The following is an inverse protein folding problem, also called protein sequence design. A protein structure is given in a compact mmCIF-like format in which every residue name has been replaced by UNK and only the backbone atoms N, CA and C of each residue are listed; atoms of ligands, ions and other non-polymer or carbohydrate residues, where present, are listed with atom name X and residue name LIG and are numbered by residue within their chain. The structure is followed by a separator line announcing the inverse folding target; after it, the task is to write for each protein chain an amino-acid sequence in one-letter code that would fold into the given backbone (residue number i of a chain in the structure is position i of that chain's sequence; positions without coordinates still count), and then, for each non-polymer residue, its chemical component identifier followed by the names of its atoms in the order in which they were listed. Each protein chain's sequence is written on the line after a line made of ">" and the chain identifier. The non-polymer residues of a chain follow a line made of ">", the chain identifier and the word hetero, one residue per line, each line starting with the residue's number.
data_IF_265095724853
#
_entry.id   IF_265095724853
#
_cell.length_a   1.000
_cell.length_b   1.000
_cell.length_c   1.000
_cell.angle_alpha   90.00
_cell.angle_beta   90.00
_cell.angle_gamma   90.00
#
_symmetry.space_group_name_H-M   'P 1'
#
loop_
_entity.id
_entity.type
_entity.pdbx_description
1 polymer ?
#
# COMPACT_ATOMS: atom_id res chain seq x y z
N UNK A 1 35.49 -10.52 16.22
CA UNK A 1 34.34 -11.28 16.07
C UNK A 1 32.97 -10.17 16.41
N UNK A 2 32.67 -9.45 15.89
CA UNK A 2 31.28 -8.55 16.39
C UNK A 2 31.00 -7.71 15.62
N UNK A 3 30.57 -8.29 14.11
CA UNK A 3 29.84 -7.32 12.69
C UNK A 3 28.61 -8.13 12.27
N UNK A 4 28.03 -9.24 13.06
CA UNK A 4 27.44 -10.28 12.36
C UNK A 4 25.73 -10.55 12.83
N UNK A 5 25.56 -9.55 14.00
CA UNK A 5 24.08 -9.46 15.06
C UNK A 5 23.21 -8.34 13.80
N UNK A 6 24.13 -7.09 13.55
CA UNK A 6 23.65 -6.11 13.03
C UNK A 6 22.58 -6.11 11.67
N UNK A 7 23.39 -6.89 10.78
CA UNK A 7 22.77 -7.34 9.65
C UNK A 7 21.47 -8.27 9.35
N UNK A 8 21.23 -9.40 10.82
CA UNK A 8 19.95 -10.22 11.18
C UNK A 8 18.95 -9.28 11.62
N UNK A 9 19.15 -8.19 12.25
CA UNK A 9 17.83 -7.28 12.62
C UNK A 9 17.12 -6.40 11.37
N UNK A 10 18.40 -5.76 10.22
CA UNK A 10 17.60 -5.75 8.92
C UNK A 10 16.79 -6.27 8.09
N UNK A 11 16.96 -7.46 8.17
CA UNK A 11 16.42 -8.38 7.62
C UNK A 11 15.37 -8.85 8.24
N UNK A 12 15.14 -8.67 9.13
CA UNK A 12 13.91 -8.74 9.71
C UNK A 12 12.56 -7.97 9.84
N UNK A 13 13.09 -6.76 9.58
CA UNK A 13 12.54 -5.87 9.26
C UNK A 13 11.61 -5.40 7.59
N UNK A 14 12.44 -6.32 6.99
CA UNK A 14 11.94 -6.98 4.88
C UNK A 14 11.05 -7.84 5.19
N UNK A 15 11.26 -8.79 6.20
CA UNK A 15 9.93 -10.25 6.41
C UNK A 15 9.36 -9.98 7.75
N UNK A 16 7.90 -9.39 6.93
CA UNK A 16 6.74 -9.93 7.92
C UNK A 16 6.19 -10.93 8.14
N UNK A 17 6.99 -11.87 8.79
CA UNK A 17 5.93 -12.78 9.75
C UNK A 17 6.88 -14.05 10.68
N UNK A 18 6.06 -14.33 11.67
CA UNK A 18 6.39 -15.56 12.16
C UNK A 18 7.77 -14.96 13.72
N UNK A 19 7.25 -14.66 15.23
CA UNK A 19 6.29 -16.00 15.80
C UNK A 19 5.18 -15.19 17.10
N UNK A 20 4.45 -15.62 17.38
CA UNK A 20 3.32 -15.64 18.46
C UNK A 20 3.99 -17.06 19.59
N UNK A 21 4.25 -16.57 20.34
CA UNK A 21 3.98 -17.88 21.12
C UNK A 21 3.57 -17.16 22.79
N UNK A 22 2.73 -17.55 23.89
CA UNK A 22 2.73 -16.71 25.21
C UNK A 22 3.13 -17.25 26.49
N UNK A 23 3.90 -16.40 27.12
CA UNK A 23 4.05 -16.59 28.65
C UNK A 23 3.43 -16.15 29.75
N UNK A 24 2.81 -16.78 30.36
CA UNK A 24 2.54 -16.56 31.41
C UNK A 24 3.04 -15.16 32.53
N UNK A 25 2.29 -14.49 32.57
CA UNK A 25 2.35 -13.35 33.76
C UNK A 25 0.78 -13.59 34.72
N UNK A 26 1.14 -13.71 36.05
CA UNK A 26 0.57 -13.80 37.08
C UNK A 26 -1.12 -12.26 37.48
N UNK A 27 -2.02 -13.26 37.88
CA UNK A 27 -3.14 -12.83 38.78
C UNK A 27 -2.44 -11.25 39.27
N UNK A 28 -3.93 -10.56 38.68
CA UNK A 28 -3.27 -9.01 39.59
C UNK A 28 -5.08 -8.60 40.03
N UNK A 29 -4.79 -8.41 41.48
CA UNK A 29 -5.69 -8.47 42.83
C UNK A 29 -7.05 -7.31 42.26
N UNK A 30 -7.79 -8.03 43.12
CA UNK A 30 -9.37 -6.93 42.56
C UNK A 30 -9.47 -6.12 43.69
N UNK A 31 -9.11 -4.61 43.52
CA UNK A 31 -9.67 -3.56 44.63
C UNK A 31 -10.40 -2.19 43.85
N UNK A 32 -11.47 -2.51 43.83
CA UNK A 32 -12.75 -0.87 43.94
C UNK A 32 -12.23 0.14 43.12
N UNK A 33 -12.34 0.47 42.32
CA UNK A 33 -12.67 1.88 41.69
C UNK A 33 -13.93 2.33 41.07
N UNK A 34 -15.00 2.86 42.40
CA UNK A 34 -15.90 2.87 41.63
C UNK A 34 -16.15 4.75 41.37
N UNK A 35 -16.46 5.19 40.57
CA UNK A 35 -16.19 6.78 40.02
C UNK A 35 -15.55 7.36 38.88
N UNK A 36 -14.74 6.51 37.99
CA UNK A 36 -14.14 7.15 37.28
C UNK A 36 -15.04 7.44 35.96
N UNK A 37 -15.46 8.60 35.50
CA UNK A 37 -15.68 8.55 34.42
C UNK A 37 -15.61 8.05 32.75
N UNK A 38 -16.90 7.21 32.33
CA UNK A 38 -16.31 6.88 31.59
C UNK A 38 -15.50 7.21 30.17
N UNK A 39 -14.39 6.93 29.93
CA UNK A 39 -13.32 7.28 29.59
C UNK A 39 -13.29 5.96 28.52
N UNK A 40 -13.55 6.06 26.95
CA UNK A 40 -13.27 5.11 26.28
C UNK A 40 -12.08 4.08 26.42
N UNK A 41 -11.78 2.76 26.99
CA UNK A 41 -10.60 2.56 27.48
C UNK A 41 -9.74 2.06 26.02
N UNK A 42 -8.54 2.90 25.17
CA UNK A 42 -8.28 2.44 23.83
C UNK A 42 -7.03 1.60 24.89
N UNK A 43 -8.05 0.27 24.56
CA UNK A 43 -7.30 -1.68 24.37
C UNK A 43 -5.87 -1.49 23.97
N UNK A 44 -5.07 -1.50 24.78
CA UNK A 44 -3.35 -1.62 24.41
C UNK A 44 -3.04 -2.15 22.91
N UNK A 45 -3.90 -2.29 22.55
CA UNK A 45 -3.60 -2.97 21.13
C UNK A 45 -3.60 -2.56 20.17
N UNK A 46 -4.61 -1.06 20.10
CA UNK A 46 -4.68 0.13 18.99
C UNK A 46 -3.90 0.84 18.61
N UNK A 47 -3.42 0.89 17.92
CA UNK A 47 -2.24 1.55 17.07
C UNK A 47 -2.96 2.88 17.14
N UNK A 48 -2.41 4.44 17.57
CA UNK A 48 -2.81 5.85 17.37
C UNK A 48 -1.75 6.63 16.69
N UNK A 49 -2.41 7.47 15.85
CA UNK A 49 -1.29 8.50 15.31
C UNK A 49 -2.06 9.68 15.26
N UNK A 50 -1.23 11.01 15.66
CA UNK A 50 -1.44 11.89 15.78
C UNK A 50 0.51 12.91 15.26
N UNK A 51 -0.07 14.26 15.28
CA UNK A 51 0.55 15.16 15.17
C UNK A 51 2.11 15.16 16.13
N UNK A 52 3.29 15.16 15.81
CA UNK A 52 4.60 15.24 16.25
C UNK A 52 4.63 16.67 16.85
N UNK A 53 5.05 17.08 18.14
CA UNK A 53 5.82 18.39 18.23
C UNK A 53 7.10 18.26 18.32
N UNK A 54 7.94 18.90 17.42
CA UNK A 54 9.27 18.52 17.61
C UNK A 54 9.91 19.50 18.48
N UNK A 55 9.03 20.35 19.48
CA UNK A 55 9.39 21.15 20.09
C UNK A 55 9.38 20.22 21.67
N UNK A 56 10.31 19.15 21.72
CA UNK A 56 10.32 18.59 23.14
C UNK A 56 11.21 18.71 23.86
N UNK A 57 11.60 20.08 24.45
CA UNK A 57 12.56 20.62 25.12
C UNK A 57 11.61 21.32 26.63
N UNK A 58 10.41 20.13 27.13
CA UNK A 58 9.98 20.49 28.24
C UNK A 58 9.60 19.45 28.99
N UNK A 59 9.94 18.62 30.01
CA UNK A 59 9.85 17.84 30.65
C UNK A 59 8.23 18.10 31.41
N UNK A 60 6.87 18.52 31.37
CA UNK A 60 5.48 19.44 32.01
C UNK A 60 4.50 18.90 31.42
N UNK A 61 3.80 17.95 32.27
CA UNK A 61 2.71 18.08 31.50
C UNK A 61 1.81 17.89 30.47
N UNK A 62 1.66 16.43 30.06
CA UNK A 62 0.15 17.00 29.35
C UNK A 62 -1.16 17.30 30.07
N UNK A 63 -1.89 18.97 29.61
CA UNK A 63 -2.51 19.17 29.69
C UNK A 63 -3.80 18.97 29.32
N UNK A 64 -4.82 18.17 30.20
CA UNK A 64 -5.71 17.76 29.56
C UNK A 64 -6.95 18.58 29.34
N UNK A 65 -6.51 19.70 29.24
CA UNK A 65 -7.93 20.49 28.95
C UNK A 65 -8.51 20.55 27.80
N UNK A 66 -9.19 19.96 27.25
CA UNK A 66 -9.53 20.39 25.84
C UNK A 66 -10.51 21.24 25.86
N UNK A 67 -10.40 22.08 24.85
CA UNK A 67 -11.64 23.22 24.49
C UNK A 67 -12.41 22.49 23.99
N UNK A 68 -13.68 23.01 24.32
CA UNK A 68 -14.91 22.50 24.30
C UNK A 68 -15.20 23.51 22.88
N UNK A 69 -15.68 22.68 21.66
CA UNK A 69 -16.05 23.53 20.20
C UNK A 69 -16.39 22.88 19.43
N UNK A 70 -17.92 23.27 19.30
CA UNK A 70 -18.57 23.15 18.73
C UNK A 70 -18.74 22.65 17.22
N UNK A 71 -19.81 21.54 16.89
CA UNK A 71 -19.62 20.64 15.95
C UNK A 71 -19.80 20.91 14.62
N UNK A 72 -18.78 21.85 13.73
CA UNK A 72 -18.85 21.88 12.18
C UNK A 72 -18.19 20.78 11.48
N UNK A 73 -18.74 19.48 11.53
CA UNK A 73 -18.83 18.70 10.53
C UNK A 73 -20.16 18.26 9.81
N UNK A 74 -20.91 18.45 9.61
CA UNK A 74 -22.06 17.87 9.25
C UNK A 74 -20.91 17.00 8.36
N UNK A 75 -21.32 15.70 7.97
CA UNK A 75 -20.54 14.62 7.02
C UNK A 75 -21.98 15.04 5.77
N UNK A 76 -20.94 15.60 4.61
CA UNK A 76 -21.73 15.33 3.40
C UNK A 76 -22.41 14.22 3.22
N UNK A 77 -23.65 14.07 2.91
CA UNK A 77 -24.67 13.22 2.78
C UNK A 77 -24.74 12.62 1.34
N UNK A 78 -23.59 11.84 1.23
CA UNK A 78 -23.94 10.59 0.61
C UNK A 78 -24.94 9.97 1.12
N UNK A 79 -26.27 9.87 1.67
CA UNK A 79 -27.14 9.00 2.25
C UNK A 79 -26.52 7.56 2.14
N UNK A 80 -25.95 7.04 2.94
CA UNK A 80 -25.89 5.83 2.81
C UNK A 80 -27.04 5.15 2.96
N UNK A 81 -27.08 4.58 1.19
CA UNK A 81 -28.09 3.63 1.35
C UNK A 81 -28.40 1.92 0.82
N UNK A 82 -29.07 1.55 1.44
CA UNK A 82 -29.28 -0.28 1.05
C UNK A 82 -29.04 -0.96 -0.50
N UNK A 83 -28.84 -0.18 -1.42
CA UNK A 83 -28.12 -0.49 -2.28
C UNK A 83 -27.04 -0.46 -2.60
N UNK A 84 -26.20 0.58 -1.92
CA UNK A 84 -24.80 0.54 -1.63
C UNK A 84 -24.11 -0.64 -0.85
N UNK A 85 -25.28 -1.00 0.22
CA UNK A 85 -24.83 -1.91 1.13
C UNK A 85 -24.77 -3.20 0.68
N UNK A 86 -25.99 -3.65 -0.75
CA UNK A 86 -26.13 -4.67 -1.09
C UNK A 86 -25.32 -5.16 -2.37
N UNK A 87 -24.35 -4.27 -2.56
CA UNK A 87 -23.07 -4.00 -3.84
C UNK A 87 -21.59 -4.53 -2.98
N UNK A 88 -21.55 -3.93 -1.36
CA UNK A 88 -20.72 -4.30 -0.77
C UNK A 88 -21.04 -6.11 -0.51
N UNK A 89 -22.17 -6.35 0.07
CA UNK A 89 -22.29 -7.61 0.05
C UNK A 89 -22.04 -8.55 -1.27
N UNK A 90 -22.55 -8.05 -2.63
CA UNK A 90 -22.15 -8.78 -3.60
C UNK A 90 -20.50 -9.06 -3.75
N UNK A 91 -19.61 -7.79 -3.35
CA UNK A 91 -18.21 -7.93 -3.62
C UNK A 91 -17.86 -8.60 -2.90
N UNK A 92 -18.23 -8.66 -1.20
CA UNK A 92 -17.92 -10.06 -0.43
C UNK A 92 -17.69 -11.38 -1.15
N UNK A 93 -18.83 -11.63 -1.93
CA UNK A 93 -18.79 -13.31 -2.51
C UNK A 93 -18.02 -13.18 -3.37
N UNK A 94 -17.65 -12.14 -4.17
CA UNK A 94 -16.45 -12.24 -4.89
C UNK A 94 -15.15 -12.38 -4.79
N UNK A 95 -15.17 -11.90 -3.22
CA UNK A 95 -13.80 -11.33 -2.44
C UNK A 95 -14.17 -13.26 -1.79
N UNK A 96 -14.98 -13.94 -1.31
CA UNK A 96 -14.47 -15.40 -0.85
C UNK A 96 -14.15 -16.45 -2.42
N UNK A 97 -14.77 -16.10 -3.43
CA UNK A 97 -14.52 -16.62 -4.88
C UNK A 97 -12.65 -16.40 -5.17
N UNK A 98 -11.95 -15.32 -4.87
CA UNK A 98 -11.20 -14.99 -5.25
C UNK A 98 -10.00 -15.19 -4.58
N UNK A 99 -10.38 -14.60 -3.30
CA UNK A 99 -9.24 -14.69 -2.16
C UNK A 99 -9.13 -16.45 -1.66
N UNK A 100 -7.58 -16.63 -1.80
CA UNK A 100 -7.21 -17.84 -0.59
C UNK A 100 -7.21 -17.33 0.84
N UNK A 101 -7.00 -16.46 0.83
CA UNK A 101 -6.70 -15.81 2.16
C UNK A 101 -8.74 -15.87 3.14
N UNK A 102 -8.36 -16.14 4.23
CA UNK A 102 -9.45 -16.76 5.33
C UNK A 102 -9.76 -15.28 6.09
N UNK A 103 -8.78 -13.90 5.62
CA UNK A 103 -8.52 -12.81 6.67
C UNK A 103 -10.05 -12.19 6.75
N UNK A 104 -10.55 -11.71 5.30
CA UNK A 104 -11.59 -11.22 5.14
C UNK A 104 -13.39 -11.58 5.79
N UNK A 105 -12.98 -13.28 5.54
CA UNK A 105 -14.17 -14.49 5.88
C UNK A 105 -15.39 -13.45 6.72
N UNK A 106 -14.19 -13.82 8.14
CA UNK A 106 -15.28 -13.37 9.72
C UNK A 106 -15.89 -11.94 8.96
N UNK A 107 -15.69 -10.74 8.45
CA UNK A 107 -15.87 -9.52 8.34
C UNK A 107 -17.31 -9.48 7.06
N UNK A 108 -16.64 -10.43 6.58
CA UNK A 108 -17.92 -10.96 5.28
C UNK A 108 -19.04 -11.55 6.03
N UNK A 109 -18.89 -12.17 6.75
CA UNK A 109 -19.90 -12.97 7.80
C UNK A 109 -21.05 -12.18 8.53
N UNK A 110 -20.22 -11.33 8.76
CA UNK A 110 -21.22 -10.18 9.85
C UNK A 110 -21.53 -8.89 8.90
N UNK A 111 -21.45 -8.50 7.94
CA UNK A 111 -21.89 -7.74 7.02
C UNK A 111 -23.55 -8.52 7.08
N UNK A 112 -23.30 -10.26 5.94
CA UNK A 112 -23.89 -11.11 5.68
C UNK A 112 -25.27 -11.12 6.97
N UNK A 113 -24.69 -11.21 8.55
CA UNK A 113 -25.86 -11.35 9.58
C UNK A 113 -26.22 -9.97 9.78
N UNK A 114 -25.63 -8.75 9.34
CA UNK A 114 -26.33 -7.51 8.87
C UNK A 114 -27.35 -7.15 8.60
N UNK A 115 -26.94 -8.49 6.93
CA UNK A 115 -28.01 -7.65 6.09
C UNK A 115 -29.13 -8.64 6.31
N UNK A 116 -29.05 -9.64 7.53
CA UNK A 116 -30.81 -10.21 7.95
C UNK A 116 -31.73 -9.38 8.72
N UNK A 117 -31.27 -8.07 8.88
CA UNK A 117 -31.84 -7.26 10.09
C UNK A 117 -32.31 -5.95 9.01
N UNK A 118 -32.73 -6.42 7.83
CA UNK A 118 -32.55 -5.14 7.14
C UNK A 118 -34.24 -5.46 6.57
N UNK A 119 -34.66 -4.15 7.22
CA UNK A 119 -36.48 -4.79 7.16
C UNK A 119 -36.79 -4.05 5.75
N UNK A 120 -37.72 -5.18 5.35
CA UNK A 120 -38.72 -5.04 3.75
C UNK A 120 -40.18 -4.27 4.41
N UNK A 121 -40.74 -3.22 4.20
CA UNK A 121 -42.14 -3.05 4.09
C UNK A 121 -42.38 -2.46 2.97
N UNK A 122 -43.23 -2.71 2.55
CA UNK A 122 -44.23 -2.78 1.16
C UNK A 122 -44.46 -0.62 0.86
N UNK A 123 -43.80 -0.35 -0.38
CA UNK A 123 -43.86 1.26 -0.34
C UNK A 123 -42.95 1.94 0.47
N UNK A 124 -41.90 1.71 1.53
CA UNK A 124 -40.84 1.96 2.31
C UNK A 124 -39.67 1.91 1.44
N UNK A 125 -38.70 2.39 1.75
CA UNK A 125 -37.00 2.37 1.77
C UNK A 125 -36.77 1.18 2.35
N UNK A 126 -36.01 0.53 1.70
CA UNK A 126 -35.36 -0.48 2.88
C UNK A 126 -34.09 0.36 3.88
N UNK A 127 -34.46 -0.50 5.20
CA UNK A 127 -33.67 0.29 6.33
C UNK A 127 -33.35 -0.63 7.19
N UNK A 128 -31.94 -0.58 8.09
CA UNK A 128 -32.12 -1.63 8.83
C UNK A 128 -33.10 -1.21 10.34
N UNK A 129 -33.05 -2.42 10.86
CA UNK A 129 -34.09 -2.31 12.18
C UNK A 129 -33.35 -1.75 13.46
N UNK A 130 -33.88 -0.68 13.84
CA UNK A 130 -33.21 0.25 14.82
C UNK A 130 -32.60 -0.35 15.84
N UNK A 131 -33.24 -1.80 16.55
CA UNK A 131 -32.56 -2.64 17.39
C UNK A 131 -31.13 -3.05 17.15
N UNK A 132 -30.55 -2.65 15.77
CA UNK A 132 -28.53 -3.36 15.35
C UNK A 132 -28.33 -2.25 15.81
N UNK A 133 -28.71 -1.01 16.11
CA UNK A 133 -27.96 -0.01 16.67
C UNK A 133 -27.80 0.27 18.41
N UNK A 134 -28.11 -0.69 19.04
CA UNK A 134 -28.08 -0.66 20.46
C UNK A 134 -26.31 -1.01 20.85
N UNK A 135 -26.04 -0.89 22.08
CA UNK A 135 -24.59 -1.54 22.81
C UNK A 135 -24.85 -2.98 22.55
N UNK A 136 -23.61 -3.51 21.67
CA UNK A 136 -23.60 -4.86 21.70
C UNK A 136 -24.38 -5.57 20.05
N UNK A 137 -25.02 -4.49 19.55
CA UNK A 137 -25.46 -4.95 18.53
C UNK A 137 -24.91 -5.35 16.95
N UNK A 138 -25.33 -6.22 15.97
CA UNK A 138 -24.36 -6.68 14.76
C UNK A 138 -23.88 -5.45 14.18
N UNK A 139 -24.61 -4.00 14.31
CA UNK A 139 -23.68 -3.22 13.92
C UNK A 139 -22.55 -2.32 14.69
N UNK A 140 -22.57 -3.05 15.67
CA UNK A 140 -21.23 -1.96 15.99
C UNK A 140 -19.97 -3.61 15.80
N UNK A 141 -20.52 -4.75 16.36
CA UNK A 141 -19.90 -5.91 15.47
C UNK A 141 -19.05 -5.64 14.19
N UNK A 142 -19.75 -5.67 13.28
CA UNK A 142 -19.45 -5.02 11.67
C UNK A 142 -18.69 -4.31 11.96
N UNK A 143 -18.32 -2.94 12.79
CA UNK A 143 -17.85 -1.85 12.74
C UNK A 143 -16.50 -2.18 13.34
N UNK A 144 -16.80 -2.75 14.30
CA UNK A 144 -15.33 -3.24 15.18
C UNK A 144 -14.51 -4.40 14.25
N UNK A 145 -15.17 -5.20 13.54
CA UNK A 145 -14.85 -6.25 12.88
C UNK A 145 -14.02 -5.40 11.57
N UNK A 146 -14.53 -4.32 10.95
CA UNK A 146 -13.56 -3.79 9.66
C UNK A 146 -12.73 -2.97 10.61
N UNK A 147 -12.22 -2.10 11.71
CA UNK A 147 -11.31 -1.65 12.25
C UNK A 147 -10.38 -2.40 13.04
N UNK A 148 -11.01 -3.80 13.10
CA UNK A 148 -10.25 -4.61 13.72
C UNK A 148 -9.09 -5.60 12.34
N UNK A 149 -9.81 -5.65 11.46
CA UNK A 149 -9.52 -5.60 10.35
C UNK A 149 -8.50 -5.09 9.52
N UNK A 150 -8.69 -3.71 9.62
CA UNK A 150 -8.05 -2.68 9.16
C UNK A 150 -6.43 -2.00 9.76
N UNK A 151 -7.04 -2.95 11.61
CA UNK A 151 -5.51 -2.28 12.34
C UNK A 151 -4.38 -3.54 12.30
N UNK A 152 -4.86 -4.75 12.18
CA UNK A 152 -4.15 -6.11 12.70
C UNK A 152 -3.61 -6.71 12.13
N UNK A 153 -3.81 -6.41 10.53
CA UNK A 153 -3.91 -7.33 9.33
C UNK A 153 -3.36 -6.81 8.07
N UNK A 154 -1.98 -8.04 7.86
CA UNK A 154 -1.61 -7.89 6.57
C UNK A 154 -2.36 -7.55 5.29
N UNK A 155 -3.21 -6.56 4.93
CA UNK A 155 -4.05 -6.56 3.94
C UNK A 155 -3.21 -5.92 2.38
N UNK A 156 -3.44 -6.79 1.33
CA UNK A 156 -3.63 -6.25 0.03
C UNK A 156 -4.09 -4.76 0.00
N UNK A 157 -3.66 -4.04 -0.90
CA UNK A 157 -4.56 -2.86 -1.43
C UNK A 157 -5.93 -2.85 -1.73
N UNK A 158 -6.24 -3.45 -2.83
CA UNK A 158 -7.46 -3.87 -2.62
C UNK A 158 -8.25 -4.75 -1.90
N UNK A 159 -7.75 -5.49 -0.81
CA UNK A 159 -8.60 -5.59 0.80
C UNK A 159 -8.80 -4.16 1.14
N UNK A 160 -7.30 -3.68 1.32
CA UNK A 160 -7.93 -2.44 2.33
C UNK A 160 -8.75 -1.40 1.84
N UNK A 161 -8.87 -1.24 0.26
CA UNK A 161 -9.71 -0.18 0.08
C UNK A 161 -11.12 -0.93 0.15
N UNK A 162 -11.69 -2.00 0.08
CA UNK A 162 -12.79 -2.98 0.14
C UNK A 162 -13.32 -2.34 1.46
N UNK A 163 -11.85 -3.11 3.00
CA UNK A 163 -12.42 -2.97 4.38
C UNK A 163 -12.46 -1.52 4.37
N UNK A 164 -12.50 -0.26 3.96
CA UNK A 164 -12.47 1.24 4.02
C UNK A 164 -13.89 1.43 3.59
N UNK A 165 -14.35 0.99 2.31
CA UNK A 165 -15.80 1.34 1.52
C UNK A 165 -16.87 0.70 2.90
N UNK A 166 -16.17 -0.66 3.15
CA UNK A 166 -17.36 -1.41 4.12
C UNK A 166 -17.56 -0.48 5.52
N UNK A 167 -16.77 0.46 6.11
CA UNK A 167 -16.26 1.14 7.42
C UNK A 167 -16.79 2.72 7.25
N UNK A 168 -16.56 3.26 5.83
CA UNK A 168 -17.15 4.19 5.70
C UNK A 168 -18.66 4.72 5.34
N UNK A 169 -19.02 3.18 4.20
CA UNK A 169 -20.45 3.06 4.33
C UNK A 169 -21.15 2.94 5.63
N UNK A 170 -21.03 1.79 7.25
CA UNK A 170 -21.36 1.74 7.49
C UNK A 170 -21.57 2.76 8.77
N UNK A 171 -20.07 3.77 8.63
CA UNK A 171 -19.84 4.79 9.31
C UNK A 171 -21.09 6.12 8.86
N UNK A 172 -21.71 6.27 7.78
CA UNK A 172 -22.66 6.71 6.92
C UNK A 172 -24.23 6.67 7.52
N UNK A 173 -24.60 5.45 8.12
CA UNK A 173 -25.79 5.45 8.90
C UNK A 173 -25.44 5.43 10.56
N UNK A 174 -24.41 6.67 11.12
CA UNK A 174 -24.44 7.05 12.20
C UNK A 174 -24.44 8.19 12.03
N UNK A 175 -25.33 8.76 13.51
CA UNK A 175 -25.08 8.20 14.66
C UNK A 175 -26.79 7.59 13.87
N UNK A 176 -26.91 6.88 14.86
CA UNK A 176 -28.23 6.11 15.39
C UNK A 176 -27.79 5.25 16.59
N UNK A 177 -29.46 5.66 17.16
CA UNK A 177 -29.32 4.44 19.04
C UNK A 177 -28.09 5.28 19.79
N UNK A 178 -27.27 4.26 19.95
CA UNK A 178 -26.10 5.05 20.86
C UNK A 178 -24.79 4.30 20.08
N UNK A 179 -24.89 4.57 18.89
CA UNK A 179 -23.65 4.00 18.00
C UNK A 179 -22.98 5.57 17.87
N UNK A 180 -22.08 6.06 17.69
CA UNK A 180 -21.73 7.24 16.81
C UNK A 180 -20.12 6.62 16.33
N UNK A 181 -19.99 7.89 14.78
CA UNK A 181 -19.20 7.44 14.30
C UNK A 181 -17.66 7.32 14.59
N UNK A 182 -16.60 6.87 14.06
CA UNK A 182 -14.90 7.13 14.37
C UNK A 182 -14.71 8.14 14.08
N UNK A 183 -14.15 9.12 15.13
CA UNK A 183 -13.32 10.11 15.35
C UNK A 183 -12.30 10.43 14.44
N UNK A 184 -12.22 10.85 12.92
CA UNK A 184 -11.65 11.25 12.03
C UNK A 184 -10.91 12.47 12.07
N UNK A 185 -11.17 13.13 13.25
CA UNK A 185 -10.88 14.18 13.48
C UNK A 185 -9.16 14.45 14.46
N UNK A 186 -8.56 14.70 13.91
CA UNK A 186 -7.07 14.45 14.48
C UNK A 186 -6.68 15.51 15.39
N UNK A 187 -7.36 16.90 15.25
CA UNK A 187 -7.36 17.85 15.99
C UNK A 187 -7.95 17.95 17.50
N UNK A 188 -8.83 16.80 17.23
CA UNK A 188 -9.56 16.40 18.42
C UNK A 188 -8.83 15.17 19.18
N UNK A 189 -7.76 15.12 18.93
CA UNK A 189 -6.07 14.34 19.38
C UNK A 189 -6.13 12.94 18.71
N UNK A 190 -5.37 11.98 19.22
CA UNK A 190 -4.74 10.88 18.50
C UNK A 190 -5.69 9.63 17.68
N UNK A 191 -5.87 9.35 16.61
CA UNK A 191 -6.81 8.63 15.91
C UNK A 191 -6.20 7.36 15.57
N UNK A 192 -7.15 5.96 15.17
CA UNK A 192 -6.50 4.74 15.21
C UNK A 192 -6.33 4.78 13.54
N UNK A 193 -5.37 3.44 13.04
CA UNK A 193 -5.28 3.56 11.99
C UNK A 193 -6.46 3.11 10.77
N UNK A 194 -7.71 2.70 10.88
CA UNK A 194 -8.72 2.54 10.28
C UNK A 194 -9.50 3.95 10.22
N UNK A 195 -9.11 4.69 11.41
CA UNK A 195 -9.37 6.59 11.23
C UNK A 195 -8.45 7.11 10.62
N UNK A 196 -7.63 6.94 10.71
CA UNK A 196 -6.48 7.67 9.51
C UNK A 196 -6.52 7.22 8.30
N UNK A 197 -7.18 5.71 8.21
CA UNK A 197 -7.73 5.58 6.72
C UNK A 197 -9.01 6.40 5.74
N UNK A 198 -9.72 6.23 6.77
CA UNK A 198 -10.68 6.88 6.87
C UNK A 198 -11.16 8.89 6.71
N UNK A 199 -9.98 9.27 7.29
CA UNK A 199 -9.59 10.58 7.19
C UNK A 199 -9.20 10.68 5.80
N UNK A 200 -7.97 9.73 4.90
CA UNK A 200 -7.50 10.36 3.89
C UNK A 200 -7.90 10.18 2.53
N UNK A 201 -9.23 9.25 2.67
CA UNK A 201 -10.15 8.88 2.02
C UNK A 201 -11.27 9.64 1.88
N UNK A 202 -11.81 10.54 2.47
CA UNK A 202 -12.70 10.95 3.02
C UNK A 202 -13.72 11.74 1.90
N UNK A 203 -13.10 11.88 0.96
CA UNK A 203 -13.72 12.77 -0.59
C UNK A 203 -13.44 11.38 -1.51
N UNK A 204 -13.52 10.40 -1.56
CA UNK A 204 -12.98 9.53 -2.48
C UNK A 204 -14.51 8.43 -2.72
N UNK A 205 -14.75 8.11 -4.00
CA UNK A 205 -15.71 7.10 -3.88
C UNK A 205 -15.19 5.59 -3.45
N UNK A 206 -14.88 5.37 -2.49
CA UNK A 206 -14.20 4.01 -2.31
C UNK A 206 -15.42 2.92 -2.57
N UNK A 207 -16.37 2.82 -2.97
CA UNK A 207 -17.23 1.98 -3.00
C UNK A 207 -17.28 1.47 -5.05
N UNK A 208 -17.28 2.43 -5.73
CA UNK A 208 -17.08 2.17 -6.81
C UNK A 208 -15.77 1.88 -7.79
N UNK A 209 -14.64 2.59 -6.39
CA UNK A 209 -13.37 2.06 -7.24
C UNK A 209 -13.31 0.61 -6.26
N UNK A 210 -13.94 0.34 -5.28
CA UNK A 210 -14.24 -1.20 -4.66
C UNK A 210 -14.39 -2.42 -5.86
N UNK A 211 -15.75 -1.84 -6.27
CA UNK A 211 -16.29 -2.32 -7.94
C UNK A 211 -14.82 -3.15 -8.97
N UNK A 212 -14.54 -2.04 -8.93
CA UNK A 212 -13.50 -1.65 -10.25
C UNK A 212 -12.45 -2.96 -9.67
N UNK A 213 -12.35 -2.71 -8.71
CA UNK A 213 -10.91 -3.87 -8.31
C UNK A 213 -11.57 -5.22 -8.05
N UNK A 214 -12.38 -5.37 -7.41
CA UNK A 214 -13.01 -6.85 -7.39
C UNK A 214 -13.80 -7.69 -8.20
N UNK A 215 -14.19 -7.08 -9.39
CA UNK A 215 -14.78 -7.14 -10.28
C UNK A 215 -13.86 -7.26 -11.91
N UNK A 216 -13.02 -6.38 -12.14
CA UNK A 216 -12.36 -6.69 -13.01
C UNK A 216 -11.34 -7.94 -13.06
N UNK A 217 -11.66 -8.44 -13.97
CA UNK A 217 -11.10 -9.84 -13.87
C UNK A 217 -9.08 -9.52 -14.07
N UNK A 218 -8.62 -8.16 -14.09
CA UNK A 218 -7.39 -8.35 -14.30
C UNK A 218 -6.84 -7.53 -12.63
N UNK A 219 -5.93 -7.45 -12.27
CA UNK A 219 -5.46 -6.97 -10.81
C UNK A 219 -4.69 -5.26 -11.01
N UNK A 220 -5.47 -4.59 -11.53
CA UNK A 220 -5.44 -3.35 -11.93
C UNK A 220 -4.77 -2.59 -10.81
N UNK A 221 -3.54 -2.42 -11.01
CA UNK A 221 -2.95 -0.94 -10.28
C UNK A 221 -3.84 0.26 -9.72
N UNK A 222 -3.49 0.70 -8.25
CA UNK A 222 -4.63 1.53 -8.00
C UNK A 222 -4.47 3.18 -8.49
N UNK A 223 -3.46 3.23 -9.25
CA UNK A 223 -2.89 4.81 -10.16
C UNK A 223 -3.80 4.49 -11.49
N UNK A 224 -4.13 3.00 -11.98
CA UNK A 224 -5.28 2.58 -13.33
C UNK A 224 -6.32 3.06 -12.56
N UNK A 225 -7.21 2.90 -11.44
CA UNK A 225 -8.53 2.94 -10.84
C UNK A 225 -8.56 4.10 -10.59
N UNK A 226 -7.78 4.80 -10.05
CA UNK A 226 -7.95 6.56 -9.30
C UNK A 226 -6.28 6.85 -8.63
N UNK A 227 -5.96 8.09 -9.33
CA UNK A 227 -4.78 8.74 -9.09
C UNK A 227 -4.67 8.82 -7.21
N UNK A 228 -6.20 9.64 -7.13
CA UNK A 228 -6.16 9.98 -5.66
C UNK A 228 -6.19 9.12 -4.26
N UNK A 229 -6.88 8.15 -5.22
CA UNK A 229 -6.63 6.50 -4.15
C UNK A 229 -5.62 5.80 -3.81
N UNK A 230 -4.61 6.21 -5.26
CA UNK A 230 -3.26 5.59 -5.02
C UNK A 230 -2.28 6.71 -4.13
N UNK A 231 -3.07 7.90 -4.51
CA UNK A 231 -1.93 8.88 -3.52
C UNK A 231 -2.42 8.59 -1.97
N UNK A 232 -3.76 8.33 -1.42
CA UNK A 232 -4.50 7.83 -0.43
C UNK A 232 -3.68 6.54 0.07
N UNK A 233 -3.80 5.84 -0.78
CA UNK A 233 -3.03 4.56 -0.09
C UNK A 233 -1.43 4.55 0.43
N UNK A 234 -0.59 5.53 -0.56
CA UNK A 234 0.35 5.76 -0.43
C UNK A 234 0.63 6.63 1.04
N UNK A 235 0.00 7.59 1.08
CA UNK A 235 -0.08 8.39 2.20
C UNK A 235 0.05 7.20 3.64
N UNK A 236 -1.29 6.59 3.65
CA UNK A 236 -0.95 6.01 4.68
C UNK A 236 -0.75 4.90 4.53
N UNK A 237 0.05 4.17 3.96
CA UNK A 237 1.33 3.23 3.86
C UNK A 237 2.38 3.76 4.20
N UNK A 238 3.18 5.17 4.21
CA UNK A 238 3.99 5.85 4.57
C UNK A 238 4.36 6.45 5.69
N UNK A 239 3.10 6.80 6.17
CA UNK A 239 2.69 7.32 7.52
C UNK A 239 2.95 5.34 8.19
N UNK A 240 2.47 4.68 8.35
CA UNK A 240 2.88 3.43 8.94
C UNK A 240 4.26 3.07 9.44
N UNK A 241 4.91 3.52 7.77
CA UNK A 241 6.12 2.83 7.93
C UNK A 241 7.30 3.96 8.49
N UNK A 242 6.76 5.27 8.85
CA UNK A 242 7.39 6.24 9.23
C UNK A 242 6.97 6.23 10.91
N UNK A 243 5.76 5.95 11.14
CA UNK A 243 5.63 5.96 12.73
C UNK A 243 6.61 4.72 13.63
N UNK A 244 6.76 3.73 12.83
CA UNK A 244 7.98 2.93 13.65
C UNK A 244 9.37 3.43 13.99
N UNK A 245 9.54 4.57 13.29
CA UNK A 245 10.75 5.76 13.58
C UNK A 245 10.44 6.69 14.51
N UNK A 246 9.27 7.54 14.32
CA UNK A 246 8.88 8.75 15.02
C UNK A 246 8.77 8.08 16.70
N UNK A 247 7.83 6.71 16.54
CA UNK A 247 8.03 6.45 18.29
C UNK A 247 9.65 5.82 18.52
N UNK A 248 10.55 5.86 18.09
CA UNK A 248 11.60 5.54 18.93
C UNK A 248 12.40 7.12 19.40
N UNK A 249 12.94 7.15 20.59
CA UNK A 249 13.69 8.20 20.71
C UNK A 249 14.99 8.63 20.28
N UNK A 250 15.47 9.30 18.87
CA UNK A 250 16.37 9.43 18.84
C UNK A 250 16.73 10.81 18.05
N UNK A 251 17.38 11.82 18.57
CA UNK A 251 17.90 13.02 17.98
C UNK A 251 19.07 12.70 17.11
N UNK A 252 18.50 12.24 15.99
CA UNK A 252 19.26 12.53 14.44
C UNK A 252 18.44 13.54 13.39
N UNK A 253 19.00 14.29 12.75
CA UNK A 253 18.83 14.62 11.38
C UNK A 253 17.71 13.97 10.81
N UNK A 254 18.02 12.28 10.67
CA UNK A 254 16.93 10.85 10.04
C UNK A 254 15.76 11.40 10.86
N UNK A 255 15.93 11.60 12.01
CA UNK A 255 14.68 11.59 12.68
C UNK A 255 14.05 13.42 12.58
N UNK A 256 14.29 14.03 12.17
CA UNK A 256 14.17 14.86 11.94
C UNK A 256 13.12 15.41 10.56
N UNK A 257 13.73 14.46 10.02
CA UNK A 257 13.51 14.32 8.46
C UNK A 257 11.70 13.46 8.49
N UNK A 258 12.03 12.40 9.00
CA UNK A 258 10.73 11.28 8.97
C UNK A 258 9.47 11.86 9.68
N UNK A 259 9.90 12.57 10.62
CA UNK A 259 8.75 12.99 11.59
C UNK A 259 8.56 14.89 10.48
N UNK A 260 8.57 15.40 10.13
CA UNK A 260 8.42 15.81 9.07
C UNK A 260 7.91 15.63 7.94
N UNK A 261 7.81 14.71 7.45
CA UNK A 261 7.70 13.79 6.50
C UNK A 261 5.90 13.27 6.96
N UNK A 262 6.09 12.71 8.48
CA UNK A 262 4.85 11.83 8.77
C UNK A 262 3.83 13.39 9.11
N UNK A 263 4.18 13.81 10.10
CA UNK A 263 3.19 15.29 9.93
C UNK A 263 3.07 15.95 8.80
N UNK A 264 3.59 16.01 7.36
CA UNK A 264 3.02 16.72 6.36
C UNK A 264 1.96 15.55 6.02
N UNK A 265 2.38 14.34 6.00
CA UNK A 265 1.41 13.37 5.32
C UNK A 265 0.08 13.26 6.06
N UNK A 266 0.47 13.42 7.28
CA UNK A 266 -1.32 13.27 8.79
C UNK A 266 -1.81 14.50 8.00
N UNK A 267 -1.46 15.92 7.86
CA UNK A 267 -2.23 17.32 7.54
C UNK A 267 -2.48 17.22 6.47
N UNK A 268 -2.11 16.54 5.15
CA UNK A 268 -2.12 16.65 3.64
C UNK A 268 -3.36 16.70 3.10
N UNK A 269 -4.20 17.15 2.64
CA UNK A 269 -5.43 17.07 1.73
C UNK A 269 -4.60 15.99 0.75
N UNK A 270 -5.61 15.29 0.26
CA UNK A 270 -5.68 13.82 -0.98
C UNK A 270 -6.64 14.94 -1.75
N UNK A 271 -5.98 14.83 -3.33
CA UNK A 271 -5.00 14.75 -3.86
C UNK A 271 -4.05 15.98 -3.24
N UNK A 272 -2.72 15.27 -3.20
CA UNK A 272 -1.48 16.33 -2.79
C UNK A 272 -1.29 17.40 -3.92
N UNK A 273 -1.03 18.00 -3.67
CA UNK A 273 -0.43 19.50 -4.21
C UNK A 273 0.72 19.17 -4.72
N UNK A 274 1.11 20.39 -6.02
CA UNK A 274 2.40 19.86 -6.76
C UNK A 274 3.46 20.34 -5.70
N UNK A 275 3.53 21.50 -4.89
CA UNK A 275 4.29 22.00 -4.49
C UNK A 275 4.71 20.95 -3.09
N UNK A 276 3.47 20.36 -2.74
CA UNK A 276 3.54 19.35 -1.86
C UNK A 276 4.28 17.86 -2.12
N UNK A 277 4.12 17.46 -3.28
CA UNK A 277 4.72 16.24 -4.03
C UNK A 277 6.28 16.71 -3.94
N UNK A 278 6.73 18.12 -4.75
CA UNK A 278 8.12 18.56 -4.42
C UNK A 278 8.88 18.28 -3.07
N UNK A 279 8.08 18.71 -2.33
CA UNK A 279 8.59 18.91 -0.48
C UNK A 279 8.70 17.16 -0.10
N UNK A 280 8.20 16.47 -0.80
CA UNK A 280 8.08 14.87 -0.08
C UNK A 280 9.02 14.07 -0.80
N UNK A 281 9.46 14.31 -1.94
CA UNK A 281 10.35 14.24 -2.72
C UNK A 281 11.90 15.06 -2.57
N UNK A 282 11.87 16.06 -2.31
CA UNK A 282 13.44 16.40 -1.99
C UNK A 282 13.41 16.22 -0.31
N UNK A 283 12.46 15.57 0.24
CA UNK A 283 13.00 14.65 2.02
C UNK A 283 13.34 13.57 1.65
N UNK A 284 12.76 12.44 0.35
CA UNK A 284 13.08 11.31 0.22
C UNK A 284 14.55 11.02 -0.21
N UNK A 285 14.45 11.83 -1.08
CA UNK A 285 15.95 12.21 -1.25
C UNK A 285 17.28 12.32 -0.61
N UNK A 286 17.09 13.17 0.00
CA UNK A 286 17.32 13.92 1.48
C UNK A 286 17.94 12.68 2.55
N UNK A 287 16.74 11.95 3.05
CA UNK A 287 16.48 10.56 3.48
C UNK A 287 17.77 9.42 2.78
N UNK A 288 17.94 9.54 1.63
CA UNK A 288 18.45 8.75 0.66
C UNK A 288 19.92 8.63 0.66
N UNK A 289 20.13 9.99 1.21
CA UNK A 289 21.91 9.69 1.63
C UNK A 289 22.12 8.79 3.25
N UNK A 290 21.28 8.75 3.98
CA UNK A 290 21.00 8.14 5.35
C UNK A 290 21.07 6.57 5.54
N UNK A 291 21.62 6.21 6.64
CA UNK A 291 21.44 4.62 6.97
C UNK A 291 20.17 3.50 6.56
N UNK A 292 18.94 4.72 6.39
CA UNK A 292 17.33 4.32 5.51
C UNK A 292 17.67 3.96 4.33
N UNK A 293 18.46 4.58 3.22
CA UNK A 293 18.60 4.69 1.89
C UNK A 293 17.38 4.05 1.10
N UNK A 294 17.04 2.54 1.51
CA UNK A 294 16.69 1.46 0.85
C UNK A 294 14.84 1.93 1.11
N UNK A 295 14.32 2.11 2.15
CA UNK A 295 13.04 2.81 2.68
C UNK A 295 12.87 4.23 2.17
N UNK A 296 13.57 5.34 1.82
CA UNK A 296 13.42 6.46 0.83
C UNK A 296 13.49 6.19 -0.38
N UNK A 297 14.40 5.25 -1.44
CA UNK A 297 14.29 4.94 -2.81
C UNK A 297 12.95 4.02 -3.20
N UNK A 298 12.36 2.88 -1.48
CA UNK A 298 11.42 2.38 -2.19
C UNK A 298 9.97 3.55 -2.00
N UNK A 299 10.16 4.45 -1.25
CA UNK A 299 8.91 5.30 -1.17
C UNK A 299 8.79 6.35 -2.78
N UNK A 300 10.07 6.90 -2.94
CA UNK A 300 10.54 7.66 -4.49
C UNK A 300 10.00 6.86 -5.75
N UNK A 301 10.43 5.34 -5.29
CA UNK A 301 9.80 4.50 -6.38
C UNK A 301 8.50 4.45 -6.67
N UNK A 302 7.57 4.46 -5.66
CA UNK A 302 6.15 4.41 -5.55
C UNK A 302 5.43 5.63 -5.61
N UNK A 303 6.23 6.79 -5.27
CA UNK A 303 5.71 7.96 -5.81
C UNK A 303 6.17 9.12 -7.64
N UNK A 304 7.21 7.99 -7.56
CA UNK A 304 7.14 7.98 -9.19
C UNK A 304 5.99 7.84 -10.35
N UNK A 305 5.63 6.70 -9.51
CA UNK A 305 4.44 5.51 -10.53
C UNK A 305 2.83 6.48 -10.15
N UNK A 306 2.88 7.28 -9.15
CA UNK A 306 1.95 8.19 -9.00
C UNK A 306 1.77 9.51 -9.18
N UNK A 307 3.08 10.13 -9.05
CA UNK A 307 3.14 11.63 -9.38
C UNK A 307 4.44 11.69 -10.70
N UNK A 308 4.04 12.30 -11.72
CA UNK A 308 4.77 12.55 -13.14
C UNK A 308 5.63 13.27 -12.85
N UNK A 309 6.27 14.42 -11.80
CA UNK A 309 6.47 15.49 -11.30
C UNK A 309 7.97 14.67 -10.35
N UNK A 310 7.34 13.71 -9.81
CA UNK A 310 8.52 12.95 -9.06
C UNK A 310 9.71 11.98 -9.99
N UNK A 311 8.97 11.90 -11.28
CA UNK A 311 10.33 11.17 -12.11
C UNK A 311 10.89 12.31 -12.70
N UNK A 312 10.29 13.18 -12.89
CA UNK A 312 11.62 14.32 -13.35
C UNK A 312 12.37 14.98 -12.32
N UNK A 313 12.00 14.75 -10.81
CA UNK A 313 13.39 15.11 -9.61
C UNK A 313 14.00 14.34 -9.47
N UNK A 314 13.80 12.77 -9.95
CA UNK A 314 14.37 11.78 -9.49
C UNK A 314 15.51 11.63 -10.67
N UNK A 315 14.85 12.19 -12.37
CA UNK A 315 15.83 12.21 -13.03
C UNK A 315 16.62 13.59 -13.22
N UNK A 316 16.43 14.70 -12.43
CA UNK A 316 17.62 15.79 -12.43
C UNK A 316 18.85 15.15 -11.71
N UNK A 317 18.18 14.55 -9.99
CA UNK A 317 19.00 13.87 -9.51
C UNK A 317 19.85 13.12 -9.50
N UNK A 318 19.46 11.94 -10.34
CA UNK A 318 20.16 11.28 -11.51
C UNK A 318 21.58 11.28 -12.22
N UNK A 319 21.07 12.72 -12.55
CA UNK A 319 21.93 13.72 -13.52
C UNK A 319 23.26 14.17 -12.41
N UNK A 320 22.61 15.02 -11.34
CA UNK A 320 23.17 15.92 -10.38
C UNK A 320 24.17 15.01 -9.67
N UNK A 321 24.06 13.47 -9.21
CA UNK A 321 24.46 12.71 -8.37
C UNK A 321 24.76 11.26 -8.82
N UNK A 322 25.69 10.83 -9.19
CA UNK A 322 25.77 9.35 -10.21
C UNK A 322 26.34 8.22 -8.73
N UNK A 323 25.84 8.57 -7.26
CA UNK A 323 25.91 7.32 -6.64
C UNK A 323 24.20 7.29 -5.79
N UNK A 324 23.78 8.78 -5.86
CA UNK A 324 22.53 8.70 -5.77
C UNK A 324 21.55 7.62 -7.14
N UNK A 325 22.00 8.11 -8.43
CA UNK A 325 21.62 7.33 -9.60
C UNK A 325 21.98 5.66 -9.21
N UNK A 326 23.21 5.21 -9.14
CA UNK A 326 23.80 3.88 -8.68
C UNK A 326 22.70 3.22 -8.05
N UNK A 327 22.69 4.10 -6.86
CA UNK A 327 22.02 3.46 -5.85
C UNK A 327 20.31 3.55 -5.60
N UNK A 328 19.83 4.55 -6.33
CA UNK A 328 18.19 4.60 -6.58
C UNK A 328 18.20 3.72 -8.15
N UNK A 329 18.81 3.18 -8.98
CA UNK A 329 18.15 2.46 -10.23
C UNK A 329 18.93 0.84 -9.48
N UNK A 330 19.25 0.50 -8.53
CA UNK A 330 20.02 -0.85 -8.08
C UNK A 330 18.63 -1.13 -7.23
N UNK A 331 18.01 -0.01 -6.08
CA UNK A 331 17.18 -0.29 -5.46
C UNK A 331 15.62 -0.62 -6.08
N UNK A 332 15.81 0.07 -7.63
CA UNK A 332 14.44 0.21 -8.20
C UNK A 332 14.64 -1.33 -8.78
N UNK A 333 15.86 -2.06 -9.57
CA UNK A 333 15.92 -2.93 -9.67
C UNK A 333 15.03 -4.42 -8.64
N UNK A 334 15.69 -4.16 -7.68
CA UNK A 334 15.54 -4.88 -6.48
C UNK A 334 13.96 -4.79 -6.16
N UNK A 335 13.52 -4.05 -6.43
CA UNK A 335 11.49 -4.19 -6.16
C UNK A 335 10.80 -4.20 -7.59
N UNK A 336 11.63 -4.07 -8.85
CA UNK A 336 11.19 -4.81 -9.57
C UNK A 336 10.95 -6.24 -9.62
N UNK A 337 11.71 -6.73 -9.07
CA UNK A 337 12.46 -8.21 -8.73
C UNK A 337 11.37 -8.60 -8.18
N UNK A 338 11.21 -7.99 -6.81
CA UNK A 338 10.29 -8.48 -5.67
C UNK A 338 8.93 -8.56 -6.17
N UNK A 339 8.66 -7.21 -6.72
CA UNK A 339 7.54 -7.20 -7.44
C UNK A 339 7.06 -8.77 -8.51
N UNK A 340 7.67 -8.81 -9.45
CA UNK A 340 7.72 -10.03 -10.19
C UNK A 340 7.34 -11.42 -9.50
N UNK A 341 8.14 -11.36 -8.72
CA UNK A 341 8.42 -12.59 -8.01
C UNK A 341 7.43 -12.83 -7.16
N UNK A 342 6.80 -12.02 -6.50
CA UNK A 342 5.10 -11.85 -6.01
C UNK A 342 3.70 -11.91 -6.32
N UNK A 343 3.77 -11.62 -7.50
CA UNK A 343 2.82 -11.90 -8.91
C UNK A 343 2.42 -13.22 -8.73
N UNK A 344 1.30 -13.59 -8.18
CA UNK A 344 -0.20 -14.50 -7.91
C UNK A 344 0.28 -15.01 -9.94
N UNK A 345 0.85 -15.24 -10.47
CA UNK A 345 0.89 -15.64 -11.92
C UNK A 345 1.68 -16.74 -11.45
N UNK A 346 1.06 -18.22 -11.52
CA UNK A 346 1.34 -19.46 -11.79
C UNK A 346 2.54 -19.83 -12.91
N UNK A 347 3.24 -18.87 -13.60
CA UNK A 347 3.77 -18.87 -14.43
C UNK A 347 5.40 -19.74 -13.39
N UNK A 348 5.81 -20.51 -14.37
CA UNK A 348 6.92 -21.54 -14.31
C UNK A 348 8.50 -20.49 -13.92
N UNK A 349 7.95 -19.22 -14.93
CA UNK A 349 8.99 -18.19 -14.65
C UNK A 349 9.43 -17.25 -13.53
N UNK A 350 8.16 -17.38 -12.48
CA UNK A 350 7.99 -16.98 -11.33
C UNK A 350 9.36 -17.38 -10.01
N UNK A 351 9.26 -18.81 -10.34
CA UNK A 351 9.88 -19.36 -9.59
C UNK A 351 11.59 -19.49 -9.60
N UNK A 352 12.15 -19.23 -10.95
CA UNK A 352 13.39 -18.71 -11.68
C UNK A 352 13.79 -17.40 -11.16
N UNK A 353 13.07 -16.54 -10.73
CA UNK A 353 13.10 -15.30 -10.14
C UNK A 353 13.46 -14.83 -9.17
N UNK A 354 13.34 -15.79 -7.99
CA UNK A 354 13.40 -15.97 -6.48
C UNK A 354 15.30 -15.80 -6.38
N UNK A 355 16.19 -16.26 -7.29
CA UNK A 355 17.62 -15.73 -7.00
C UNK A 355 18.40 -14.43 -7.29
N UNK A 356 17.53 -14.02 -8.00
CA UNK A 356 17.80 -12.65 -8.17
C UNK A 356 17.04 -11.55 -7.27
N UNK A 357 16.69 -11.79 -6.01
CA UNK A 357 16.40 -11.13 -4.31
C UNK A 357 17.90 -10.49 -4.34
N UNK A 358 18.94 -11.93 -4.53
CA UNK A 358 19.96 -11.55 -3.83
C UNK A 358 21.29 -11.72 -4.95
N UNK A 359 20.97 -10.60 -5.81
CA UNK A 359 22.08 -10.53 -6.77
C UNK A 359 23.78 -10.85 -7.11
N UNK A 360 24.31 -11.02 -5.47
CA UNK A 360 25.27 -11.37 -5.17
C UNK A 360 25.86 -12.99 -5.74
N UNK A 361 24.49 -13.58 -5.41
CA UNK A 361 24.22 -15.54 -5.37
C UNK A 361 23.94 -15.52 -6.40
N UNK A 362 23.48 -14.73 -7.35
CA UNK A 362 22.67 -15.28 -8.78
C UNK A 362 23.79 -15.55 -9.75
N UNK A 363 23.88 -16.36 -10.49
CA UNK A 363 24.69 -16.90 -11.47
C UNK A 363 24.26 -16.64 -12.95
N UNK A 364 25.02 -16.77 -13.75
CA UNK A 364 24.57 -17.03 -15.16
C UNK A 364 23.22 -18.01 -15.54
N UNK A 365 23.62 -19.07 -15.01
CA UNK A 365 22.76 -20.53 -15.00
C UNK A 365 21.59 -20.03 -14.71
N UNK A 366 21.03 -18.88 -13.91
CA UNK A 366 19.82 -18.28 -13.16
C UNK A 366 19.18 -17.55 -14.16
N UNK A 367 19.72 -16.65 -15.25
CA UNK A 367 19.48 -16.16 -16.12
C UNK A 367 19.05 -17.08 -17.40
N UNK A 368 19.69 -17.77 -18.05
CA UNK A 368 19.24 -18.93 -18.68
C UNK A 368 18.37 -19.85 -18.66
N UNK A 369 18.29 -20.04 -17.37
CA UNK A 369 16.89 -21.14 -16.89
C UNK A 369 15.60 -20.14 -17.18
N UNK A 370 15.70 -18.78 -16.98
CA UNK A 370 14.66 -17.85 -17.03
C UNK A 370 14.38 -17.71 -19.17
N UNK A 371 16.00 -17.20 -19.32
CA UNK A 371 15.53 -17.13 -20.90
C UNK A 371 14.70 -18.59 -21.84
N UNK A 372 15.64 -19.83 -20.91
CA UNK A 372 14.80 -21.40 -21.50
C UNK A 372 13.45 -21.22 -21.01
N UNK A 373 13.07 -21.04 -20.17
CA UNK A 373 11.45 -21.13 -20.31
C UNK A 373 10.52 -20.19 -20.47
N UNK A 374 11.14 -19.01 -21.05
CA UNK A 374 10.37 -18.08 -22.02
C UNK A 374 10.14 -18.62 -23.45
N UNK A 375 11.29 -19.24 -23.71
CA UNK A 375 11.55 -19.62 -24.87
C UNK A 375 10.65 -21.18 -25.29
N UNK A 376 10.68 -21.90 -24.30
CA UNK A 376 10.05 -23.25 -24.14
C UNK A 376 8.27 -22.51 -24.15
N UNK A 377 7.63 -21.61 -23.33
CA UNK A 377 6.56 -20.93 -23.18
C UNK A 377 5.85 -20.41 -24.58
N UNK A 378 7.41 -19.71 -25.21
CA UNK A 378 6.23 -19.84 -26.65
C UNK A 378 6.15 -20.84 -27.81
N UNK A 379 7.25 -21.64 -27.39
CA UNK A 379 7.07 -22.90 -28.84
C UNK A 379 6.01 -23.60 -28.23
N UNK A 380 5.51 -23.70 -26.74
CA UNK A 380 4.02 -24.21 -26.95
C UNK A 380 2.78 -23.08 -27.04
N UNK A 381 2.85 -22.00 -27.40
CA UNK A 381 1.92 -21.44 -28.13
C UNK A 381 1.64 -21.44 -29.77
N UNK A 382 2.50 -21.77 -30.28
CA UNK A 382 2.87 -21.74 -32.08
C UNK A 382 2.08 -23.45 -31.83
N UNK A 383 1.57 -24.32 -31.31
CA UNK A 383 0.85 -25.38 -31.60
C UNK A 383 -0.66 -24.96 -32.22
N UNK A 384 -1.29 -24.66 -33.42
CA UNK A 384 -1.92 -24.77 -33.72
C UNK A 384 -3.53 -25.44 -32.82
N UNK A 385 -3.68 -24.33 -32.03
CA UNK A 385 -4.72 -24.78 -31.23
C UNK A 385 -6.21 -24.98 -32.40
N UNK A 386 -6.36 -26.67 -33.35
CA UNK A 386 -7.31 -26.78 -33.79
C UNK A 386 -8.71 -26.93 -33.37
N UNK A 387 -8.75 -26.76 -32.11
CA UNK A 387 -9.79 -27.00 -30.93
C UNK A 387 -9.82 -26.42 -30.18
N UNK A 388 -10.53 -24.68 -29.82
CA UNK A 388 -10.89 -24.39 -28.83
C UNK A 388 -12.69 -23.43 -29.86
N UNK A 389 -13.24 -23.68 -29.00
CA UNK A 389 -14.62 -22.75 -29.20
C UNK A 389 -14.45 -21.41 -29.71
N UNK A 390 -15.24 -20.72 -30.50
CA UNK A 390 -15.14 -19.61 -31.00
C UNK A 390 -15.55 -18.46 -29.70
N UNK A 391 -14.94 -17.66 -29.14
CA UNK A 391 -15.56 -16.53 -28.48
C UNK A 391 -14.31 -16.59 -27.70
N UNK A 392 -13.25 -15.30 -28.43
CA UNK A 392 -12.11 -14.73 -27.19
C UNK A 392 -10.80 -14.93 -27.76
N UNK A 393 -10.27 -14.34 -28.64
CA UNK A 393 -8.67 -13.54 -29.29
C UNK A 393 -8.69 -12.31 -29.71
N UNK A 394 -8.35 -11.93 -28.87
CA UNK A 394 -7.06 -10.93 -29.01
C UNK A 394 -6.59 -9.80 -27.99
N UNK A 395 -7.38 -9.62 -26.88
CA UNK A 395 -6.62 -8.90 -25.27
C UNK A 395 -5.36 -10.06 -25.12
N UNK A 396 -5.56 -11.48 -24.85
CA UNK A 396 -4.26 -12.28 -24.22
C UNK A 396 -2.63 -11.84 -25.10
N UNK A 397 -2.90 -11.85 -26.63
CA UNK A 397 -1.70 -11.73 -27.16
C UNK A 397 -0.83 -10.73 -26.72
N UNK A 398 -1.48 -9.65 -26.52
CA UNK A 398 -1.06 -7.85 -26.31
C UNK A 398 -0.32 -8.30 -24.65
N UNK A 399 -0.94 -8.88 -23.79
CA UNK A 399 -0.78 -9.05 -22.35
C UNK A 399 0.58 -9.72 -21.97
N UNK A 400 0.76 -10.75 -23.43
CA UNK A 400 2.19 -11.68 -23.65
C UNK A 400 3.08 -10.86 -24.12
N UNK A 401 2.74 -10.26 -24.60
CA UNK A 401 4.26 -9.24 -25.09
C UNK A 401 4.31 -8.24 -24.26
N UNK A 402 3.74 -7.52 -23.66
CA UNK A 402 3.89 -6.37 -22.30
C UNK A 402 5.21 -7.46 -21.40
N UNK A 403 4.69 -8.47 -21.04
CA UNK A 403 5.22 -9.46 -19.84
C UNK A 403 6.16 -9.62 -20.23
N UNK A 404 6.40 -9.79 -21.39
CA UNK A 404 7.97 -10.28 -22.11
C UNK A 404 8.79 -9.48 -21.86
N UNK A 405 8.28 -8.12 -22.67
CA UNK A 405 9.32 -6.97 -22.54
C UNK A 405 9.63 -6.46 -21.17
N UNK A 406 8.70 -6.90 -20.27
CA UNK A 406 8.94 -6.75 -18.87
C UNK A 406 10.12 -7.56 -18.04
N UNK A 407 9.91 -8.54 -18.57
CA UNK A 407 10.80 -9.65 -17.94
C UNK A 407 12.40 -9.45 -18.94
N UNK A 408 12.65 -9.28 -20.43
CA UNK A 408 13.51 -9.03 -21.31
C UNK A 408 14.72 -7.75 -20.29
N UNK A 409 13.82 -6.40 -20.12
CA UNK A 409 13.92 -5.81 -19.58
C UNK A 409 14.39 -5.87 -18.21
N UNK A 410 13.61 -6.38 -17.20
CA UNK A 410 14.45 -6.93 -16.09
C UNK A 410 15.52 -7.71 -16.32
N UNK A 411 15.88 -8.61 -16.85
CA UNK A 411 16.94 -9.41 -17.01
C UNK A 411 17.95 -9.04 -17.75
N UNK A 412 17.83 -7.33 -18.56
CA UNK A 412 19.07 -6.40 -19.02
C UNK A 412 19.56 -6.14 -17.54
N UNK A 413 18.99 -5.33 -16.72
CA UNK A 413 18.78 -4.79 -15.24
C UNK A 413 20.04 -5.93 -14.52
N UNK A 414 18.99 -7.00 -14.66
CA UNK A 414 20.16 -7.89 -13.39
C UNK A 414 21.52 -8.35 -13.97
N UNK A 415 21.42 -8.40 -15.51
CA UNK A 415 22.99 -9.03 -16.14
C UNK A 415 24.14 -7.92 -15.70
N UNK A 416 23.87 -6.84 -15.79
CA UNK A 416 24.49 -5.54 -15.49
C UNK A 416 25.51 -6.28 -13.95
N UNK A 417 25.26 -6.72 -13.02
CA UNK A 417 25.51 -7.61 -11.82
C UNK A 417 25.77 -8.49 -11.69
N UNK A 418 25.83 -9.50 -13.09
CA UNK A 418 26.12 -10.96 -13.13
C UNK A 418 27.41 -11.01 -13.96
N UNK A 419 28.42 -11.22 -13.44
CA UNK A 419 29.73 -11.48 -15.22
C UNK A 419 29.04 -12.41 -16.16
N UNK A 420 29.40 -12.05 -17.03
CA UNK A 420 29.41 -13.12 -18.34
C UNK A 420 28.03 -12.92 -18.50
N UNK A 421 26.70 -12.75 -17.95
CA UNK A 421 25.53 -12.59 -18.38
C UNK A 421 25.19 -11.40 -19.71
N UNK A 422 25.71 -10.31 -19.28
CA UNK A 422 25.13 -9.39 -20.56
C UNK A 422 25.75 -10.14 -21.87
N UNK A 423 26.82 -10.77 -22.34
CA UNK A 423 27.26 -11.57 -22.93
C UNK A 423 26.62 -12.51 -23.59
N UNK A 424 25.51 -13.44 -22.87
CA UNK A 424 24.98 -14.92 -22.91
C UNK A 424 23.22 -14.25 -23.53
N UNK A 425 23.23 -13.38 -22.29
CA UNK A 425 21.82 -12.30 -22.86
C UNK A 425 21.91 -12.03 -24.48
N UNK A 426 22.74 -11.15 -25.24
CA UNK A 426 23.30 -10.86 -26.22
C UNK A 426 23.40 -11.54 -27.38
N UNK A 427 23.66 -12.84 -27.07
CA UNK A 427 23.94 -14.45 -27.53
C UNK A 427 22.44 -14.91 -28.24
N UNK A 428 21.49 -15.02 -27.03
CA UNK A 428 20.50 -15.35 -27.30
C UNK A 428 19.33 -15.53 -27.78
N UNK A 429 18.65 -13.65 -27.30
CA UNK A 429 17.93 -13.27 -27.28
C UNK A 429 17.94 -12.46 -28.96
N UNK A 430 17.16 -12.27 -30.07
CA UNK A 430 16.95 -11.47 -30.91
C UNK A 430 16.40 -10.35 -30.36
N UNK A 431 17.86 -9.54 -29.53
CA UNK A 431 17.12 -8.21 -28.84
C UNK A 431 16.29 -7.09 -30.30
N UNK A 432 14.92 -7.02 -30.09
CA UNK A 432 14.27 -6.61 -30.89
C UNK A 432 15.05 -5.03 -30.66
N UNK A 433 14.64 -4.23 -31.86
CA UNK A 433 14.97 -2.49 -31.87
C UNK A 433 15.06 -2.00 -30.26
N UNK A 434 14.04 -2.48 -29.49
CA UNK A 434 13.64 -1.95 -28.46
C UNK A 434 15.34 -1.77 -27.56
N UNK A 435 16.14 -2.73 -27.11
CA UNK A 435 17.41 -2.29 -26.22
C UNK A 435 18.28 -1.48 -27.22
N UNK A 436 18.55 -1.92 -28.13
CA UNK A 436 19.60 -0.65 -28.94
C UNK A 436 18.78 0.83 -29.11
N UNK A 437 17.49 0.54 -29.57
CA UNK A 437 16.35 2.15 -28.91
C UNK A 437 16.83 2.63 -28.10
N UNK A 438 16.64 1.91 -26.60
CA UNK A 438 16.84 2.08 -25.28
C UNK A 438 18.15 3.08 -25.02
N UNK A 439 19.26 2.25 -25.61
CA UNK A 439 20.47 2.34 -25.39
C UNK A 439 20.74 3.62 -26.50
N UNK A 440 20.01 3.57 -27.49
CA UNK A 440 20.19 4.94 -28.10
C UNK A 440 19.43 6.39 -27.75
N UNK A 441 18.03 6.00 -26.98
CA UNK A 441 17.43 6.93 -26.40
C UNK A 441 18.09 7.20 -24.67
N UNK A 442 18.63 6.45 -24.16
CA UNK A 442 19.87 7.34 -22.98
C UNK A 442 20.39 7.76 -23.59
N UNK A 443 21.47 7.81 -24.74
CA UNK A 443 22.50 8.32 -24.87
C UNK A 443 21.97 9.54 -25.34
N UNK A 444 20.79 9.91 -25.96
CA UNK A 444 19.90 11.02 -26.54
C UNK A 444 19.65 11.54 -25.12
N UNK A 445 18.80 11.30 -24.53
CA UNK A 445 18.52 12.13 -22.98
C UNK A 445 19.20 12.50 -22.34
N UNK A 446 20.80 11.68 -22.60
CA UNK A 446 22.05 11.92 -21.75
C UNK A 446 22.90 13.54 -22.38
N UNK A 447 22.39 13.28 -23.93
CA UNK A 447 22.60 14.51 -24.95
C UNK A 447 22.36 15.55 -24.60
N UNK A 448 20.50 15.05 -24.10
CA UNK A 448 19.65 16.42 -24.00
C UNK A 448 19.43 16.98 -22.94
N UNK A 449 19.38 16.38 -21.76
CA UNK A 449 20.05 17.21 -20.80
C UNK A 449 21.22 17.88 -20.20
N UNK A 450 22.64 17.06 -21.50
CA UNK A 450 24.12 18.35 -21.27
C UNK A 450 23.51 19.17 -22.03
N UNK A 451 22.86 19.46 -23.06
CA UNK A 451 22.57 20.26 -23.84
C UNK A 451 21.41 21.80 -23.11
N UNK A 452 20.47 20.92 -22.58
CA UNK A 452 19.95 21.91 -21.74
C UNK A 452 20.71 22.65 -20.50
N UNK A 453 21.16 21.88 -19.94
CA UNK A 453 22.29 22.83 -18.75
C UNK A 453 23.45 23.67 -19.65
N UNK A 454 23.94 23.33 -20.20
CA UNK A 454 24.81 24.29 -21.07
C UNK A 454 24.23 25.71 -21.79
N UNK A 455 22.71 25.58 -21.89
CA UNK A 455 21.80 27.24 -22.45
C UNK A 455 21.59 27.89 -21.00
N UNK A 456 21.38 27.38 -19.71
CA UNK A 456 20.98 28.12 -18.49
C UNK A 456 21.70 28.40 -17.44
#
# INVERSE_FOLDING_TARGET
>A
MGYHFHFLSMCLLLYGAVECLPGHISSFDKRSLSSLEKRPLIRPDIEVYGPVNLHLNSPASLNKNFPDLNSDVQPGLSSSSIEEFNLILAMSDEISKRSKRTVLEPLAKRLKLLALKIEKSEGLPEQFNTSVFGTGGEFRYACERAVRTLQNLSLKPRETIWVLAVLKHLQGFLPQGELEPIRTDMARGPICRAALGLHLTKDLDLLSMSKILWFSPADPELVDVDSSLAQAYFALKTIDSMKSYVDRPHESSFFTTCVEIYNYLLNTKIPVEEDGVDFLAKKFIALSTMEVRGIAYSHLYHMKMIFPRVKEIIEEEKFKDLSFKNAYENEELLINIRRFAVADRRAPINDLIYPFLNLKFATVQNIKDVVQAMLEGKHKKDIPVSIRDHEGTSVLSHRDSEEEDFIIRLLGGIASHIPGAEQYLESQVEWSAVLLTKRALSLIETWFWSQLIRSS
#
